data_IF_833158091131
#
_entry.id   IF_833158091131
#
_cell.length_a   1.000
_cell.length_b   1.000
_cell.length_c   1.000
_cell.angle_alpha   90.00
_cell.angle_beta   90.00
_cell.angle_gamma   90.00
#
_symmetry.space_group_name_H-M   'P 1'
#
loop_
_entity.id
_entity.type
_entity.pdbx_description
1 polymer ?
#
# COMPACT_ATOMS: atom_id res chain seq x y z
N UNK A 1 -9.12 7.00 29.79
CA UNK A 1 -8.05 7.31 29.37
C UNK A 1 -7.45 9.04 28.40
N UNK A 2 -6.56 9.39 28.75
CA UNK A 2 -6.30 10.79 28.37
C UNK A 2 -6.71 10.84 27.02
N UNK A 3 -7.08 11.91 26.51
CA UNK A 3 -7.32 12.34 25.07
C UNK A 3 -6.47 12.28 24.26
N UNK A 4 -5.42 12.50 24.21
CA UNK A 4 -4.03 12.30 23.68
C UNK A 4 -3.74 11.15 23.21
N UNK A 5 -3.94 9.72 24.33
CA UNK A 5 -4.06 8.52 24.13
C UNK A 5 -4.44 7.64 22.82
N UNK A 6 -6.27 8.42 23.44
CA UNK A 6 -7.48 7.85 22.40
C UNK A 6 -6.93 8.31 21.12
N UNK A 7 -6.57 9.82 20.49
CA UNK A 7 -6.03 10.02 19.22
C UNK A 7 -4.79 9.49 18.58
N UNK A 8 -4.08 9.24 19.54
CA UNK A 8 -2.90 8.30 19.08
C UNK A 8 -3.00 6.98 18.75
N UNK A 9 -4.55 6.44 19.29
CA UNK A 9 -4.63 4.88 18.77
C UNK A 9 -5.11 4.74 17.36
N UNK A 10 -6.12 5.88 17.01
CA UNK A 10 -7.31 6.26 16.55
C UNK A 10 -6.09 6.79 14.81
N UNK A 11 -4.82 7.17 14.83
CA UNK A 11 -3.58 7.18 14.01
C UNK A 11 -2.99 5.90 14.24
N UNK A 12 -2.85 5.39 14.82
CA UNK A 12 -2.21 3.98 14.82
C UNK A 12 -2.86 2.97 13.98
N UNK A 13 -4.73 2.71 14.60
CA UNK A 13 -5.27 2.27 13.79
C UNK A 13 -5.58 2.47 12.16
N UNK A 14 -5.79 3.78 11.99
CA UNK A 14 -5.96 4.67 10.54
C UNK A 14 -4.64 3.82 9.57
N UNK A 15 -3.39 4.24 9.88
CA UNK A 15 -2.45 3.65 9.68
C UNK A 15 -2.55 1.98 8.83
N UNK A 16 -2.95 0.91 9.61
CA UNK A 16 -3.04 -0.13 9.47
C UNK A 16 -4.52 -0.66 8.99
N UNK A 17 -5.84 -0.17 9.00
CA UNK A 17 -6.90 -0.28 8.86
C UNK A 17 -7.92 0.90 8.79
N UNK A 18 -7.54 1.58 7.90
CA UNK A 18 -7.98 2.96 7.39
C UNK A 18 -9.84 2.84 7.74
N UNK A 19 -9.85 1.53 6.71
CA UNK A 19 -11.82 1.51 7.05
C UNK A 19 -12.41 1.67 8.22
N UNK A 20 -11.72 0.50 9.66
CA UNK A 20 -12.20 0.61 10.50
C UNK A 20 -11.93 1.37 11.73
N UNK A 21 -11.04 2.74 11.39
CA UNK A 21 -10.51 3.43 12.24
C UNK A 21 -11.74 4.25 12.54
N UNK A 22 -12.79 5.13 12.08
CA UNK A 22 -13.09 5.72 12.25
C UNK A 22 -14.99 5.49 13.26
N UNK A 23 -15.03 4.05 12.80
CA UNK A 23 -15.88 2.97 13.91
C UNK A 23 -15.34 3.06 15.59
N UNK A 24 -14.07 2.86 15.30
CA UNK A 24 -12.77 2.92 16.65
C UNK A 24 -13.51 3.85 17.45
N UNK A 25 -12.73 5.07 16.51
CA UNK A 25 -13.02 6.76 17.27
C UNK A 25 -14.19 6.69 18.07
N UNK A 26 -15.46 6.65 16.86
CA UNK A 26 -16.74 6.80 17.75
C UNK A 26 -16.63 5.78 19.18
N UNK A 27 -16.53 4.56 19.37
CA UNK A 27 -17.02 3.91 20.30
C UNK A 27 -15.50 4.67 21.52
N UNK A 28 -14.91 5.30 21.20
CA UNK A 28 -13.87 5.82 21.90
C UNK A 28 -14.54 7.19 22.41
N UNK A 29 -15.36 7.57 21.99
CA UNK A 29 -15.68 8.88 22.27
C UNK A 29 -15.24 10.13 21.72
N UNK A 30 -14.58 10.10 20.49
CA UNK A 30 -13.77 10.76 19.82
C UNK A 30 -14.28 11.81 19.09
N UNK A 31 -14.26 13.27 18.94
CA UNK A 31 -14.83 14.34 18.15
C UNK A 31 -14.47 14.29 16.44
N UNK A 32 -15.49 14.49 15.53
CA UNK A 32 -15.91 14.15 14.20
C UNK A 32 -14.06 14.73 13.78
N UNK A 33 -13.85 16.10 14.09
CA UNK A 33 -12.74 16.86 13.28
C UNK A 33 -11.33 15.98 13.80
N UNK A 34 -11.82 15.77 15.39
CA UNK A 34 -10.22 14.88 15.71
C UNK A 34 -10.29 13.75 15.10
N UNK A 35 -11.46 12.98 15.23
CA UNK A 35 -10.95 11.74 14.02
C UNK A 35 -10.78 11.49 12.54
N UNK A 36 -11.32 13.02 11.96
CA UNK A 36 -11.09 13.20 10.21
C UNK A 36 -9.30 13.75 10.13
N UNK A 37 -9.10 13.83 11.67
CA UNK A 37 -7.66 14.61 11.63
C UNK A 37 -6.95 13.23 11.62
N UNK A 38 -6.60 12.62 12.66
CA UNK A 38 -6.41 11.03 13.07
C UNK A 38 -6.17 10.48 12.11
N UNK A 39 -7.72 10.16 11.21
CA UNK A 39 -7.45 9.58 9.47
C UNK A 39 -6.58 9.97 8.54
N UNK A 40 -5.99 11.13 8.47
CA UNK A 40 -5.91 11.89 7.65
C UNK A 40 -4.31 11.82 8.02
N UNK A 41 -3.87 12.22 9.12
CA UNK A 41 -2.43 12.13 9.83
C UNK A 41 -1.78 10.30 9.65
N UNK A 42 -2.60 9.61 10.15
CA UNK A 42 -2.46 8.48 10.55
C UNK A 42 -2.45 7.51 8.78
N UNK A 43 -3.27 7.80 7.76
CA UNK A 43 -2.98 7.03 6.46
C UNK A 43 -2.10 7.49 5.54
N UNK A 44 -1.75 9.19 5.49
CA UNK A 44 -0.71 9.71 4.74
C UNK A 44 0.91 8.71 5.58
N UNK A 45 0.97 9.49 6.91
CA UNK A 45 2.23 8.86 7.65
C UNK A 45 2.41 7.07 6.82
N UNK A 46 1.36 6.30 7.33
CA UNK A 46 1.16 5.10 7.07
C UNK A 46 2.11 4.90 5.64
N UNK A 47 1.27 5.66 4.52
CA UNK A 47 1.67 5.58 2.88
C UNK A 47 2.95 5.66 2.88
N UNK A 48 3.48 7.18 3.36
CA UNK A 48 4.48 7.31 3.17
C UNK A 48 5.31 6.09 3.74
N UNK A 49 5.68 6.50 4.79
CA UNK A 49 6.60 4.90 5.70
C UNK A 49 6.58 3.89 4.62
N UNK A 50 5.50 3.30 4.46
CA UNK A 50 5.38 2.06 3.57
C UNK A 50 6.39 1.94 1.88
N UNK A 51 5.35 3.49 1.76
CA UNK A 51 6.03 3.41 0.09
C UNK A 51 7.54 4.02 -0.25
N UNK A 52 7.81 4.63 1.02
CA UNK A 52 9.68 4.50 1.27
C UNK A 52 10.42 3.52 1.27
N UNK A 53 9.70 3.08 2.31
CA UNK A 53 10.32 1.39 2.66
C UNK A 53 10.34 0.73 1.37
N UNK A 54 9.18 0.36 1.06
CA UNK A 54 9.55 -0.36 -0.41
C UNK A 54 10.47 0.05 -1.23
N UNK A 55 10.91 1.37 -1.05
CA UNK A 55 11.49 1.50 -2.42
C UNK A 55 13.16 1.40 -2.01
N UNK A 56 13.51 1.42 -0.53
CA UNK A 56 14.88 0.81 -0.05
C UNK A 56 14.84 -0.16 0.01
N UNK A 57 13.80 -1.28 -0.06
CA UNK A 57 13.73 -3.00 -0.09
C UNK A 57 14.09 -3.28 -1.29
N UNK A 58 13.66 -2.04 -2.11
CA UNK A 58 13.77 -2.84 -4.18
C UNK A 58 15.56 -2.16 -4.14
N UNK A 59 15.52 -0.90 -3.90
CA UNK A 59 17.17 -1.12 -4.17
C UNK A 59 18.03 -1.68 -3.27
N UNK A 60 17.77 -2.03 -2.40
CA UNK A 60 18.59 -2.96 -1.43
C UNK A 60 18.72 -4.47 -2.09
N UNK A 61 17.65 -4.97 -2.31
CA UNK A 61 17.54 -6.28 -2.75
C UNK A 61 18.21 -6.20 -4.75
N UNK A 62 18.07 -5.12 -5.24
CA UNK A 62 18.78 -4.54 -6.38
C UNK A 62 20.00 -4.67 -6.33
N UNK A 63 20.60 -3.92 -5.68
CA UNK A 63 22.23 -3.98 -5.30
C UNK A 63 22.96 -4.87 -4.42
N UNK A 64 22.28 -5.23 -3.20
CA UNK A 64 22.74 -5.96 -2.55
C UNK A 64 23.08 -7.80 -2.67
N UNK A 65 22.20 -8.08 -2.87
CA UNK A 65 21.99 -9.57 -3.51
C UNK A 65 22.71 -10.24 -4.39
N UNK A 66 23.64 -9.44 -5.37
CA UNK A 66 24.40 -9.53 -6.44
C UNK A 66 26.14 -9.81 -5.82
N UNK A 67 26.12 -8.81 -5.44
CA UNK A 67 27.52 -8.51 -4.75
C UNK A 67 27.62 -9.84 -3.36
N UNK A 68 26.61 -9.79 -2.31
CA UNK A 68 27.06 -11.28 -1.59
C UNK A 68 27.23 -12.27 -2.12
N UNK A 69 26.50 -12.60 -3.34
CA UNK A 69 26.40 -14.41 -3.65
C UNK A 69 27.96 -13.98 -4.82
N UNK A 70 28.83 -12.81 -5.09
CA UNK A 70 29.84 -12.92 -5.71
C UNK A 70 31.12 -12.99 -4.80
N UNK A 71 30.65 -13.37 -3.42
CA UNK A 71 31.69 -13.17 -2.27
C UNK A 71 31.64 -14.34 -1.59
N UNK A 72 30.63 -15.01 -1.48
CA UNK A 72 30.75 -16.49 -1.23
C UNK A 72 31.21 -17.56 -1.93
N UNK A 73 31.26 -18.67 -1.23
CA UNK A 73 32.10 -20.28 -1.61
C UNK A 73 31.30 -20.42 -2.84
N UNK A 74 32.21 -20.96 -3.77
CA UNK A 74 32.02 -21.67 -4.77
C UNK A 74 30.18 -22.38 -5.25
N UNK A 75 29.70 -23.36 -4.11
CA UNK A 75 28.54 -23.43 -4.81
C UNK A 75 27.42 -22.69 -4.52
N UNK A 76 27.31 -21.77 -3.67
CA UNK A 76 26.23 -20.62 -3.35
C UNK A 76 26.15 -19.97 -5.02
N UNK A 77 27.34 -19.83 -5.60
CA UNK A 77 27.46 -19.12 -7.04
C UNK A 77 27.05 -19.98 -7.71
N UNK A 78 26.90 -21.34 -7.87
CA UNK A 78 26.54 -22.22 -8.86
C UNK A 78 24.81 -22.55 -8.54
N UNK A 79 24.69 -22.57 -7.03
CA UNK A 79 23.32 -22.54 -7.03
C UNK A 79 22.53 -21.31 -7.52
N UNK A 80 23.21 -20.09 -7.31
CA UNK A 80 22.99 -18.74 -8.05
C UNK A 80 22.07 -18.92 -9.32
N UNK A 81 23.98 -19.05 -10.41
CA UNK A 81 23.65 -19.24 -11.70
C UNK A 81 22.73 -20.09 -12.14
N UNK A 82 22.22 -21.35 -11.75
CA UNK A 82 21.16 -22.16 -11.79
C UNK A 82 19.91 -21.79 -11.44
N UNK A 83 19.26 -21.45 -10.63
CA UNK A 83 18.45 -20.56 -10.40
C UNK A 83 17.97 -18.88 -10.99
N UNK A 84 19.02 -18.78 -11.34
CA UNK A 84 18.92 -17.27 -12.41
C UNK A 84 18.49 -17.81 -13.64
N UNK A 85 19.04 -19.27 -14.40
CA UNK A 85 18.87 -19.61 -15.65
C UNK A 85 17.68 -19.97 -15.80
N UNK A 86 17.30 -20.72 -14.47
CA UNK A 86 15.54 -21.49 -14.61
C UNK A 86 14.44 -20.34 -14.62
N UNK A 87 15.17 -19.29 -13.87
CA UNK A 87 14.63 -18.18 -13.86
C UNK A 87 14.00 -17.74 -15.41
N UNK A 88 15.14 -17.16 -15.78
CA UNK A 88 15.34 -16.70 -17.13
C UNK A 88 14.18 -17.75 -18.30
N UNK A 89 14.70 -18.90 -18.29
CA UNK A 89 14.19 -20.03 -19.51
C UNK A 89 12.31 -19.87 -19.00
N UNK A 90 12.46 -20.42 -17.86
CA UNK A 90 10.84 -19.98 -17.21
C UNK A 90 10.06 -18.65 -17.55
N UNK A 91 10.95 -17.39 -18.03
CA UNK A 91 10.43 -16.39 -18.38
C UNK A 91 10.58 -16.46 -19.97
N UNK A 92 11.10 -17.30 -20.32
CA UNK A 92 11.34 -17.40 -22.17
C UNK A 92 10.33 -18.09 -22.81
N UNK A 93 9.80 -19.36 -21.77
CA UNK A 93 8.98 -20.09 -21.57
C UNK A 93 7.54 -19.60 -21.35
N UNK A 94 7.33 -18.47 -20.68
CA UNK A 94 5.93 -17.79 -20.70
C UNK A 94 4.81 -17.62 -21.72
N UNK A 95 3.82 -18.22 -21.84
CA UNK A 95 2.59 -18.28 -22.91
C UNK A 95 2.75 -16.52 -22.32
N UNK A 96 2.72 -15.84 -23.65
CA UNK A 96 2.23 -13.97 -23.29
C UNK A 96 1.09 -14.01 -23.43
N UNK A 97 -0.17 -14.80 -24.66
CA UNK A 97 -1.17 -14.37 -24.90
C UNK A 97 -2.11 -15.42 -23.67
N UNK A 98 -2.35 -15.52 -22.82
CA UNK A 98 -3.33 -16.51 -21.53
C UNK A 98 -4.54 -15.41 -21.68
N UNK A 99 -5.39 -16.18 -21.66
CA UNK A 99 -6.81 -15.14 -21.20
C UNK A 99 -6.77 -14.87 -19.61
N UNK A 100 -6.02 -14.94 -18.82
CA UNK A 100 -5.40 -14.42 -17.31
C UNK A 100 -4.42 -13.53 -17.90
N UNK A 101 -3.23 -13.29 -18.54
CA UNK A 101 -2.80 -12.35 -19.01
C UNK A 101 -3.73 -11.12 -19.92
N UNK A 102 -4.62 -11.38 -20.58
CA UNK A 102 -5.24 -10.67 -21.41
C UNK A 102 -6.50 -9.94 -20.46
N UNK A 103 -6.86 -10.47 -19.37
CA UNK A 103 -8.17 -9.93 -18.33
C UNK A 103 -6.99 -8.80 -17.49
N UNK A 104 -5.97 -9.48 -17.11
CA UNK A 104 -4.60 -8.35 -16.43
C UNK A 104 -4.22 -7.50 -17.46
N UNK A 105 -4.01 -7.05 -18.49
CA UNK A 105 -3.63 -5.99 -19.50
C UNK A 105 -5.02 -5.38 -19.72
N UNK A 106 -6.14 -5.91 -19.95
CA UNK A 106 -7.63 -4.84 -19.89
C UNK A 106 -7.71 -3.99 -18.43
N UNK A 107 -7.58 -4.80 -17.28
CA UNK A 107 -7.72 -4.21 -16.25
C UNK A 107 -6.63 -2.87 -15.97
N UNK A 108 -5.51 -3.14 -16.10
CA UNK A 108 -4.05 -2.56 -16.22
C UNK A 108 -4.73 -1.31 -17.55
N UNK A 109 -4.79 -1.55 -18.44
CA UNK A 109 -5.29 -0.67 -19.48
C UNK A 109 -6.51 0.62 -19.18
N UNK A 110 -7.64 0.09 -18.72
CA UNK A 110 -8.97 0.42 -18.56
C UNK A 110 -8.60 1.60 -16.62
N UNK A 111 -8.29 0.51 -15.63
CA UNK A 111 -8.18 1.07 -14.29
C UNK A 111 -6.96 1.18 -14.34
N UNK A 112 -5.78 1.21 -14.87
CA UNK A 112 -4.36 2.31 -14.73
C UNK A 112 -3.98 2.67 -12.80
N UNK A 113 -3.17 3.56 -12.96
CA UNK A 113 -3.21 4.01 -11.57
C UNK A 113 -4.35 4.18 -10.25
N UNK A 114 -5.39 4.89 -10.99
CA UNK A 114 -6.13 5.33 -10.13
C UNK A 114 -7.47 4.35 -9.85
N UNK A 115 -7.50 3.01 -10.28
CA UNK A 115 -8.18 2.11 -9.79
C UNK A 115 -7.62 1.01 -8.81
N UNK A 116 -6.27 1.21 -8.73
CA UNK A 116 -5.46 0.85 -7.34
C UNK A 116 -5.60 1.65 -6.35
N UNK A 117 -5.36 3.30 -6.19
CA UNK A 117 -5.57 3.99 -5.75
C UNK A 117 -7.08 4.14 -5.27
N UNK A 118 -8.31 3.68 -5.98
CA UNK A 118 -9.46 3.13 -5.43
C UNK A 118 -10.12 2.42 -4.84
N UNK A 119 -9.10 1.13 -5.18
CA UNK A 119 -9.58 0.04 -4.48
C UNK A 119 -8.58 -0.53 -3.26
N UNK A 120 -7.98 0.62 -3.12
CA UNK A 120 -6.52 0.65 -2.10
C UNK A 120 -8.12 0.94 -0.71
N UNK A 121 -8.04 1.88 0.03
CA UNK A 121 -8.54 2.13 1.14
C UNK A 121 -9.62 1.14 1.73
N UNK A 122 -10.61 0.79 0.61
CA UNK A 122 -11.81 -0.03 0.51
C UNK A 122 -11.63 -1.54 0.68
N UNK A 123 -10.16 -2.11 0.07
CA UNK A 123 -10.37 -3.84 -0.40
C UNK A 123 -8.95 -3.98 0.40
N UNK A 124 -8.00 -2.95 0.00
CA UNK A 124 -6.47 -3.52 -0.14
C UNK A 124 -6.14 -1.93 1.16
N UNK A 125 -5.79 -2.39 2.71
CA UNK A 125 -4.93 -2.28 3.92
C UNK A 125 -4.44 -1.04 3.08
N UNK A 126 -3.93 0.47 3.59
CA UNK A 126 -2.90 1.01 3.32
C UNK A 126 -1.56 0.68 2.97
N UNK A 127 -0.86 -0.23 3.48
CA UNK A 127 0.20 -0.69 3.53
C UNK A 127 0.23 -1.48 2.28
N UNK A 128 -0.41 -2.54 2.23
CA UNK A 128 -0.59 -3.43 0.68
C UNK A 128 -0.81 -2.34 -0.65
N UNK A 129 -1.93 -1.40 -0.68
CA UNK A 129 -1.77 -0.36 -1.56
C UNK A 129 -0.18 0.41 -1.94
N UNK A 130 0.18 0.67 -0.98
CA UNK A 130 1.71 1.78 -0.55
C UNK A 130 2.72 0.74 -1.42
N UNK A 131 2.98 -0.56 -1.06
CA UNK A 131 3.75 -1.44 -1.85
C UNK A 131 3.10 -1.37 -3.56
N UNK A 132 2.35 -2.16 -3.93
CA UNK A 132 1.63 -1.72 -4.87
C UNK A 132 2.03 -0.85 -5.92
N UNK A 133 1.12 0.31 -5.47
CA UNK A 133 1.85 1.86 -5.95
C UNK A 133 3.39 2.24 -6.50
N UNK A 134 4.23 1.57 -5.43
CA UNK A 134 5.51 2.50 -5.35
C UNK A 134 6.07 1.19 -6.41
N UNK A 135 5.61 -0.01 -6.71
CA UNK A 135 6.06 -1.44 -7.92
C UNK A 135 5.57 -1.24 -8.87
N UNK A 136 4.41 -0.71 -8.91
CA UNK A 136 3.97 -0.59 -10.15
C UNK A 136 3.66 1.19 -11.09
N UNK A 137 4.06 2.16 -10.58
CA UNK A 137 3.64 3.40 -10.66
C UNK A 137 5.00 4.11 -9.38
N UNK A 138 6.03 3.49 -9.20
CA UNK A 138 6.98 4.51 -8.49
C UNK A 138 7.58 5.66 -9.19
N UNK A 139 7.38 5.44 -10.78
CA UNK A 139 8.64 6.01 -11.96
C UNK A 139 7.52 7.55 -11.90
N UNK A 140 6.47 7.10 -11.84
CA UNK A 140 5.28 9.15 -11.53
C UNK A 140 5.46 9.97 -10.17
N UNK A 141 5.68 11.13 -10.40
CA UNK A 141 5.64 11.54 -9.44
C UNK A 141 4.27 12.17 -9.07
N UNK A 142 3.50 12.08 -9.77
CA UNK A 142 2.02 12.71 -9.22
C UNK A 142 1.33 10.74 -8.28
N UNK A 143 1.79 10.19 -8.26
CA UNK A 143 1.46 9.07 -7.01
C UNK A 143 1.22 9.16 -6.18
N UNK A 144 2.30 9.99 -5.41
CA UNK A 144 2.01 10.78 -3.86
C UNK A 144 0.83 11.94 -3.75
N UNK A 145 1.11 12.47 -4.75
CA UNK A 145 -0.10 13.49 -4.25
C UNK A 145 -1.43 12.89 -4.63
N UNK A 146 -1.46 12.46 -5.41
CA UNK A 146 -2.87 11.77 -5.91
C UNK A 146 -3.46 10.82 -4.61
N UNK A 147 -2.75 10.20 -4.57
CA UNK A 147 -2.82 9.13 -3.08
C UNK A 147 -3.14 10.14 -2.01
N UNK A 148 -2.41 10.82 -1.28
CA UNK A 148 -2.45 11.95 -0.55
C UNK A 148 -4.13 12.87 -0.41
N UNK A 149 -4.41 13.17 -1.42
CA UNK A 149 -5.69 14.07 -1.86
C UNK A 149 -6.90 12.68 -1.88
N UNK A 150 -6.54 11.59 -2.51
CA UNK A 150 -7.42 10.36 -2.29
C UNK A 150 -7.98 9.87 -1.33
N UNK A 151 -6.62 9.98 -0.18
CA UNK A 151 -6.91 9.86 1.78
C UNK A 151 -7.56 11.01 2.09
N UNK A 152 -7.70 12.37 1.90
CA UNK A 152 -8.38 13.66 2.15
C UNK A 152 -10.02 13.03 2.23
N UNK A 153 -10.43 12.69 0.53
CA UNK A 153 -11.48 12.69 0.57
C UNK A 153 -11.95 11.72 1.01
N UNK A 154 -11.86 10.67 0.62
CA UNK A 154 -12.27 9.22 1.73
C UNK A 154 -12.14 9.31 2.86
N UNK A 155 -11.21 9.89 3.82
CA UNK A 155 -11.39 10.15 5.66
C UNK A 155 -12.63 10.84 5.76
N UNK A 156 -12.48 11.57 4.48
CA UNK A 156 -14.18 12.73 5.36
C UNK A 156 -14.86 12.07 4.59
N UNK A 157 -15.19 11.22 3.94
CA UNK A 157 -16.61 10.08 3.25
C UNK A 157 -16.62 9.09 4.12
N UNK A 158 -15.38 8.68 4.77
CA UNK A 158 -15.82 7.66 5.89
C UNK A 158 -16.25 7.95 6.96
N UNK A 159 -15.41 9.15 7.58
CA UNK A 159 -15.83 9.37 8.76
C UNK A 159 -17.54 10.39 8.60
N UNK A 160 -17.66 11.56 8.11
CA UNK A 160 -19.18 11.57 7.48
C UNK A 160 -20.46 10.54 7.70
N UNK A 161 -20.08 9.50 6.66
CA UNK A 161 -20.91 8.07 6.64
C UNK A 161 -21.30 7.03 7.55
N UNK A 162 -19.77 7.27 8.77
CA UNK A 162 -19.98 6.67 9.99
C UNK A 162 -20.48 7.39 10.85
N UNK A 163 -20.55 8.99 11.04
CA UNK A 163 -20.99 9.79 11.98
C UNK A 163 -22.09 9.75 11.80
N UNK A 164 -22.88 9.60 10.99
CA UNK A 164 -24.17 9.69 10.39
C UNK A 164 -24.66 8.51 10.39
N UNK A 165 -24.78 7.18 10.21
CA UNK A 165 -24.87 6.00 10.56
C UNK A 165 -25.10 5.62 12.33
N UNK A 166 -24.33 6.14 12.85
CA UNK A 166 -23.75 6.05 14.23
C UNK A 166 -24.96 6.93 15.05
N UNK A 167 -25.09 8.31 14.30
CA UNK A 167 -26.01 8.97 15.02
C UNK A 167 -27.80 8.81 14.71
N UNK A 168 -28.00 7.32 13.93
CA UNK A 168 -29.15 6.94 13.37
C UNK A 168 -29.28 5.86 14.23
N UNK A 169 -28.76 5.19 14.52
CA UNK A 169 -28.95 3.87 15.53
C UNK A 169 -28.02 4.42 17.14
#
# INVERSE_FOLDING_TARGET
>A
MPYFLKFLNVVLLAGIKFFFAPIYAFNIGLDFWSTYAALVIGGSLSFLLVYYATNLFLVYVKHFKPKIVSVTTNKTRLYYRNWKQKRIQKRLDRKKFTKRNKRMVKIRRDWGMWGLIVSSPVLLSIPIGAILLRKYYGHRKRTIPSMLVYLLVWGLVLNTAYWLIMKIF
#
